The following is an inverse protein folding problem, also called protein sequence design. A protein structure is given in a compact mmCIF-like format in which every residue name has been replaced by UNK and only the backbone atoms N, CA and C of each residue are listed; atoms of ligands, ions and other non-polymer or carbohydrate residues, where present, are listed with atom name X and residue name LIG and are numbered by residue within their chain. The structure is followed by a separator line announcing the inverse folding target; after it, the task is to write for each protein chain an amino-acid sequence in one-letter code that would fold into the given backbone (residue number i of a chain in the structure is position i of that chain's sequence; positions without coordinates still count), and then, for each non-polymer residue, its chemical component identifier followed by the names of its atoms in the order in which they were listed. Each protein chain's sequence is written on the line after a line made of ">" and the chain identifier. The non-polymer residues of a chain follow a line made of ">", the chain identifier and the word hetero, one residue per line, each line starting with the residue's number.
data_IF_693277577034
#
_entry.id   IF_693277577034
#
_cell.length_a   1.000
_cell.length_b   1.000
_cell.length_c   1.000
_cell.angle_alpha   90.00
_cell.angle_beta   90.00
_cell.angle_gamma   90.00
#
_symmetry.space_group_name_H-M   'P 1'
#
loop_
_entity.id
_entity.type
_entity.pdbx_description
1 polymer ?
#
# COMPACT_ATOMS: atom_id res chain seq x y z
N UNK A 1 -4.93 12.64 32.01
CA UNK A 1 -3.66 13.17 31.49
C UNK A 1 -3.90 12.73 29.74
N UNK A 2 -3.94 14.10 28.72
CA UNK A 2 -4.76 14.04 27.92
C UNK A 2 -3.58 13.34 26.69
N UNK A 3 -3.92 12.81 26.49
CA UNK A 3 -3.20 12.45 24.73
C UNK A 3 -3.38 13.66 23.77
N UNK A 4 -2.32 13.97 23.42
CA UNK A 4 -2.57 14.65 22.27
C UNK A 4 -3.03 14.62 21.37
N UNK A 5 -3.44 14.66 20.58
CA UNK A 5 -4.43 14.97 19.78
C UNK A 5 -3.27 14.64 18.19
N UNK A 6 -2.99 13.58 17.75
CA UNK A 6 -2.31 13.24 16.91
C UNK A 6 -2.63 13.76 15.93
N UNK A 7 -2.28 15.11 15.27
CA UNK A 7 -2.32 15.50 13.89
C UNK A 7 -0.97 14.72 13.24
N UNK A 8 -1.07 13.21 13.23
CA UNK A 8 -0.01 12.59 12.70
C UNK A 8 0.23 11.63 11.63
N UNK A 9 1.17 11.00 11.54
CA UNK A 9 1.34 10.62 9.89
C UNK A 9 -0.03 9.44 9.18
N UNK A 10 -1.15 9.53 10.39
CA UNK A 10 -2.26 8.97 9.66
C UNK A 10 -2.99 9.64 9.02
N UNK A 11 -2.85 11.22 9.30
CA UNK A 11 -3.62 12.08 8.97
C UNK A 11 -2.61 12.37 8.04
N UNK A 12 -1.88 12.55 7.66
CA UNK A 12 -1.18 12.96 6.43
C UNK A 12 -1.55 11.95 5.28
N UNK A 13 -1.36 10.35 5.97
CA UNK A 13 -1.92 9.43 4.92
C UNK A 13 -3.17 9.55 4.59
N UNK A 14 -4.36 9.96 5.47
CA UNK A 14 -5.58 9.84 4.85
C UNK A 14 -5.76 11.00 3.85
N UNK A 15 -5.13 12.14 4.37
CA UNK A 15 -5.27 13.19 3.38
C UNK A 15 -5.27 13.19 1.84
N UNK A 16 -3.83 12.28 2.05
CA UNK A 16 -2.92 12.28 0.46
C UNK A 16 -3.27 11.05 -0.44
N UNK A 17 -4.28 9.94 0.63
CA UNK A 17 -4.74 8.73 0.21
C UNK A 17 -4.59 8.61 -1.76
N UNK A 18 -5.09 10.22 -2.43
CA UNK A 18 -5.43 10.82 -3.35
C UNK A 18 -4.12 10.70 -4.43
N UNK A 19 -3.27 10.81 -3.37
CA UNK A 19 -1.85 11.10 -4.59
C UNK A 19 -0.85 10.12 -4.64
N UNK A 20 -0.91 8.94 -3.15
CA UNK A 20 -0.20 8.06 -2.95
C UNK A 20 -0.57 6.84 -3.15
N UNK A 21 -2.08 6.65 -3.12
CA UNK A 21 -2.80 5.15 -3.35
C UNK A 21 -2.63 5.09 -4.96
N UNK A 22 -2.65 5.68 -6.28
CA UNK A 22 -2.14 5.91 -7.60
C UNK A 22 -0.64 4.94 -7.45
N UNK A 23 0.02 5.76 -7.20
CA UNK A 23 1.60 5.78 -7.18
C UNK A 23 1.59 4.15 -6.86
N UNK A 24 1.06 3.87 -5.48
CA UNK A 24 1.14 2.67 -4.92
C UNK A 24 0.47 1.56 -5.74
N UNK A 25 -0.62 1.84 -6.31
CA UNK A 25 -1.37 0.80 -7.20
C UNK A 25 -0.28 0.52 -8.98
N UNK A 26 0.42 1.58 -8.69
CA UNK A 26 1.34 1.33 -10.05
C UNK A 26 2.19 0.32 -10.02
N UNK A 27 3.09 0.55 -8.87
CA UNK A 27 4.12 -0.12 -8.58
C UNK A 27 3.59 -1.79 -8.20
N UNK A 28 2.51 -1.86 -7.73
CA UNK A 28 1.83 -3.06 -7.58
C UNK A 28 1.71 -4.32 -9.28
N UNK A 29 1.22 -3.20 -9.89
CA UNK A 29 0.93 -4.23 -11.13
C UNK A 29 2.90 -3.59 -12.13
N UNK A 30 3.46 -2.64 -11.72
CA UNK A 30 4.87 -2.57 -12.60
C UNK A 30 5.56 -4.03 -12.87
N UNK A 31 5.28 -4.82 -12.14
CA UNK A 31 6.02 -5.98 -11.85
C UNK A 31 5.86 -6.46 -13.04
N UNK A 32 4.78 -6.74 -13.69
CA UNK A 32 4.21 -7.78 -14.89
C UNK A 32 4.78 -7.16 -16.51
N UNK A 33 4.72 -7.96 -17.32
CA UNK A 33 5.27 -7.49 -18.55
C UNK A 33 4.37 -6.01 -18.96
N UNK A 34 5.33 -4.98 -20.17
CA UNK A 34 4.09 -4.18 -20.84
C UNK A 34 2.72 -4.68 -21.40
N UNK A 35 2.63 -5.89 -21.70
CA UNK A 35 1.89 -6.44 -22.48
C UNK A 35 0.49 -7.01 -21.47
N UNK A 36 0.56 -6.91 -20.37
CA UNK A 36 -0.40 -7.64 -18.99
C UNK A 36 -0.63 -6.61 -18.17
N UNK A 37 0.43 -5.56 -18.10
CA UNK A 37 -0.10 -4.26 -18.01
C UNK A 37 -0.92 -3.61 -17.64
N UNK A 38 -1.38 -3.25 -18.89
CA UNK A 38 -2.57 -2.46 -19.59
C UNK A 38 -3.72 -2.77 -19.53
N UNK A 39 -3.75 -4.07 -19.52
CA UNK A 39 -5.10 -4.47 -19.48
C UNK A 39 -5.30 -4.65 -17.48
N UNK A 40 -4.52 -5.27 -17.06
CA UNK A 40 -4.28 -5.20 -15.67
C UNK A 40 -5.00 -4.11 -14.42
N UNK A 41 -4.02 -2.87 -15.26
CA UNK A 41 -4.31 -1.37 -14.66
C UNK A 41 -5.89 -1.00 -15.00
N UNK A 42 -6.53 -1.09 -15.75
CA UNK A 42 -7.58 -0.45 -16.51
C UNK A 42 -8.80 -1.12 -15.51
N UNK A 43 -9.20 0.10 -14.28
CA UNK A 43 -10.22 -0.51 -13.37
C UNK A 43 -11.77 -0.55 -14.16
N UNK A 44 -11.92 -0.07 -15.11
CA UNK A 44 -12.95 0.30 -15.93
C UNK A 44 -14.60 -0.90 -15.87
N UNK A 45 -13.82 -1.66 -16.09
CA UNK A 45 -14.50 -3.63 -16.37
C UNK A 45 -14.37 -4.92 -15.37
N UNK A 46 -15.07 -4.51 -14.50
CA UNK A 46 -14.99 -5.67 -13.44
C UNK A 46 -15.11 -7.27 -13.69
N UNK A 47 -15.95 -7.26 -14.84
CA UNK A 47 -15.78 -8.89 -15.70
C UNK A 47 -15.13 -9.34 -16.69
N UNK A 48 -14.13 -7.93 -17.04
CA UNK A 48 -13.37 -8.02 -18.39
C UNK A 48 -12.30 -8.18 -17.67
N UNK A 49 -11.61 -7.86 -16.22
CA UNK A 49 -10.35 -7.64 -15.78
C UNK A 49 -10.53 -8.28 -14.22
N UNK A 50 -11.29 -9.23 -13.90
CA UNK A 50 -11.65 -9.26 -12.45
C UNK A 50 -10.45 -9.71 -11.40
N UNK A 51 -9.10 -9.37 -11.86
CA UNK A 51 -7.73 -10.12 -11.40
C UNK A 51 -7.49 -8.23 -11.00
N UNK A 52 -7.02 -7.38 -11.63
CA UNK A 52 -6.79 -6.10 -11.36
C UNK A 52 -8.36 -5.49 -10.46
N UNK A 53 -9.27 -5.53 -10.78
CA UNK A 53 -10.28 -5.41 -9.72
C UNK A 53 -10.24 -5.70 -8.34
N UNK A 54 -10.03 -7.22 -8.57
CA UNK A 54 -9.55 -7.71 -6.51
C UNK A 54 -8.68 -6.95 -6.51
N UNK A 55 -7.11 -7.19 -7.01
CA UNK A 55 -5.85 -6.34 -6.47
C UNK A 55 -6.35 -4.70 -6.00
N UNK A 56 -6.68 -4.00 -6.95
CA UNK A 56 -6.92 -3.05 -6.66
C UNK A 56 -7.99 -2.59 -5.60
N UNK A 57 -8.79 -3.22 -5.55
CA UNK A 57 -10.10 -3.08 -4.38
C UNK A 57 -8.73 -3.78 -2.88
N UNK A 58 -8.71 -4.65 -2.83
CA UNK A 58 -7.86 -5.26 -1.67
C UNK A 58 -6.73 -3.84 -1.30
N UNK A 59 -5.95 -3.63 -2.50
CA UNK A 59 -4.85 -2.30 -2.34
C UNK A 59 -5.46 -1.18 -1.40
N UNK A 60 -6.95 -0.99 -2.40
CA UNK A 60 -7.13 0.18 -1.33
C UNK A 60 -8.24 0.07 0.24
N UNK A 61 -8.67 -1.31 0.26
CA UNK A 61 -8.68 -1.69 1.76
C UNK A 61 -7.33 -1.70 2.68
N UNK A 62 -5.81 -2.03 1.71
CA UNK A 62 -4.67 -2.72 3.14
C UNK A 62 -4.15 -0.97 3.08
N UNK A 63 -4.84 -0.20 2.50
CA UNK A 63 -4.09 1.23 2.58
C UNK A 63 -4.54 2.01 3.91
N UNK A 64 -6.20 1.38 3.62
CA UNK A 64 -6.96 2.23 4.58
C UNK A 64 -6.18 1.81 5.96
N UNK A 65 -5.97 -0.02 5.96
CA UNK A 65 -5.64 -0.11 7.18
C UNK A 65 -4.42 0.13 7.71
N UNK A 66 -3.47 0.30 6.72
CA UNK A 66 -1.98 0.88 7.27
C UNK A 66 -2.09 2.22 7.65
N UNK A 67 -2.95 3.16 7.14
CA UNK A 67 -2.99 4.38 7.43
C UNK A 67 -3.12 4.28 8.98
N UNK A 68 -4.29 3.63 9.64
CA UNK A 68 -4.90 3.32 11.29
C UNK A 68 -3.98 3.31 12.16
N UNK A 69 -4.52 3.33 13.38
CA UNK A 69 -2.98 2.76 13.86
C UNK A 69 -3.29 1.34 14.18
N UNK A 70 -2.53 0.30 14.27
CA UNK A 70 -2.54 -1.11 14.93
C UNK A 70 -2.36 -1.73 13.34
N UNK A 71 -2.28 -3.16 13.87
CA UNK A 71 -2.84 -4.05 12.95
C UNK A 71 -3.87 -5.00 12.92
N UNK A 72 -5.07 -4.92 12.05
CA UNK A 72 -6.22 -5.02 12.63
C UNK A 72 -6.56 -6.46 11.12
N UNK A 73 -7.48 -7.68 11.84
CA UNK A 73 -7.59 -8.67 10.99
C UNK A 73 -7.63 -8.08 9.37
N UNK A 74 -8.67 -7.23 9.26
CA UNK A 74 -8.35 -6.78 7.93
C UNK A 74 -7.62 -6.14 6.71
N UNK A 75 -6.38 -6.03 7.66
CA UNK A 75 -5.05 -6.01 7.05
C UNK A 75 -4.43 -7.40 6.43
N UNK A 76 -4.48 -7.99 7.36
CA UNK A 76 -4.34 -9.54 6.92
C UNK A 76 -4.69 -10.22 6.37
N UNK A 77 -6.34 -9.86 6.32
CA UNK A 77 -7.18 -10.29 4.91
C UNK A 77 -6.80 -9.89 3.45
N UNK A 78 -7.10 -8.55 3.91
CA UNK A 78 -5.90 -7.50 2.63
C UNK A 78 -4.85 -8.16 1.91
N UNK A 79 -4.25 -7.90 2.74
CA UNK A 79 -2.88 -8.61 2.41
C UNK A 79 -2.61 -10.11 1.98
N UNK A 80 -3.44 -10.83 2.14
CA UNK A 80 -3.48 -12.14 1.59
C UNK A 80 -3.89 -12.57 0.53
N UNK A 81 -5.40 -11.45 0.45
CA UNK A 81 -6.02 -12.18 -0.69
C UNK A 81 -5.05 -11.62 -1.60
N UNK A 82 -4.62 -10.32 -1.69
CA UNK A 82 -3.16 -9.90 -2.63
C UNK A 82 -2.46 -11.05 -2.63
N UNK A 83 -2.00 -11.33 -1.85
CA UNK A 83 -0.38 -12.41 -1.92
C UNK A 83 -0.98 -13.78 -2.76
N UNK A 84 -2.33 -14.09 -2.29
CA UNK A 84 -2.66 -15.78 -3.10
C UNK A 84 -2.56 -15.56 -4.56
N UNK A 85 -3.47 -14.20 -4.86
CA UNK A 85 -3.49 -13.60 -6.24
C UNK A 85 -2.03 -13.74 -6.61
N UNK A 86 -1.33 -13.36 -6.52
CA UNK A 86 0.17 -13.33 -6.95
C UNK A 86 1.10 -14.17 -6.39
N UNK A 87 1.02 -15.34 -5.93
CA UNK A 87 1.60 -16.41 -5.59
C UNK A 87 0.96 -17.68 -6.74
N UNK A 88 0.07 -17.23 -7.70
CA UNK A 88 -0.15 -18.04 -8.50
C UNK A 88 0.03 -17.47 -9.73
N UNK A 89 0.67 -16.37 -9.77
CA UNK A 89 1.16 -15.72 -10.79
C UNK A 89 2.75 -15.95 -11.05
N UNK A 90 3.08 -15.81 -12.39
CA UNK A 90 4.82 -16.29 -12.24
C UNK A 90 5.46 -15.06 -12.14
N UNK A 91 5.70 -15.11 -10.78
CA UNK A 91 6.54 -13.91 -10.06
C UNK A 91 7.56 -14.61 -8.81
N UNK A 92 8.65 -14.37 -8.96
CA UNK A 92 9.61 -14.45 -7.87
C UNK A 92 9.01 -14.09 -6.41
N UNK A 93 9.10 -14.95 -5.03
CA UNK A 93 8.59 -14.41 -4.04
C UNK A 93 9.00 -13.37 -3.47
N UNK A 94 10.49 -12.45 -3.95
CA UNK A 94 10.88 -11.14 -3.92
C UNK A 94 10.07 -9.98 -4.90
N UNK A 95 9.35 -10.69 -6.01
CA UNK A 95 8.49 -9.50 -6.92
C UNK A 95 7.37 -9.34 -6.67
N UNK A 96 6.50 -10.53 -5.84
CA UNK A 96 4.95 -10.57 -5.06
C UNK A 96 5.13 -9.51 -4.18
N UNK A 97 6.02 -9.29 -3.15
CA UNK A 97 6.09 -8.91 -1.66
C UNK A 97 6.81 -7.30 -1.89
N UNK A 98 7.51 -6.59 -3.29
CA UNK A 98 8.35 -5.33 -3.48
C UNK A 98 7.14 -4.56 -3.10
N UNK A 99 5.95 -4.54 -4.01
CA UNK A 99 4.65 -3.36 -3.83
C UNK A 99 4.61 -3.36 -1.98
N UNK A 100 5.14 -3.84 -1.12
CA UNK A 100 4.67 -3.46 0.06
C UNK A 100 5.84 -2.28 0.56
N UNK A 101 7.29 -2.85 0.10
CA UNK A 101 8.51 -1.70 0.56
C UNK A 101 8.49 -0.70 -0.07
N UNK A 102 7.84 -0.48 -1.52
CA UNK A 102 8.01 0.06 -2.18
C UNK A 102 6.78 1.69 -1.63
N UNK A 103 6.17 1.41 -0.71
CA UNK A 103 4.85 2.41 0.14
C UNK A 103 6.11 3.53 0.49
N UNK A 104 7.10 2.79 1.10
CA UNK A 104 8.04 3.50 2.57
C UNK A 104 8.34 4.80 1.29
N UNK A 105 9.09 4.25 0.19
CA UNK A 105 9.27 5.68 -0.83
C UNK A 105 8.35 6.43 -0.81
N UNK A 106 7.29 5.84 -1.19
CA UNK A 106 6.36 7.01 -1.87
C UNK A 106 6.13 7.82 -0.81
N UNK A 107 5.83 7.40 0.24
CA UNK A 107 4.55 7.84 1.56
C UNK A 107 6.12 9.03 2.05
N UNK A 108 7.10 8.67 2.14
CA UNK A 108 8.69 9.14 2.49
C UNK A 108 9.14 10.73 0.99
N UNK A 109 8.59 10.29 -0.20
CA UNK A 109 8.72 11.45 -1.12
C UNK A 109 7.86 12.50 -1.02
N UNK A 110 6.20 11.73 -0.68
CA UNK A 110 5.19 12.82 -0.47
C UNK A 110 5.27 13.66 0.78
N UNK A 111 5.89 13.15 1.99
CA UNK A 111 6.35 13.79 2.95
C UNK A 111 7.43 14.95 2.71
N UNK A 112 8.19 14.54 1.91
CA UNK A 112 9.00 15.89 1.96
C UNK A 112 8.61 16.62 0.79
N UNK A 113 7.57 16.60 -0.63
CA UNK A 113 7.37 17.27 -1.32
C UNK A 113 6.49 18.13 -0.92
N UNK A 114 5.06 17.70 0.23
CA UNK A 114 4.25 18.42 0.19
C UNK A 114 3.86 18.67 2.35
N UNK A 115 5.06 17.79 2.89
CA UNK A 115 4.77 17.63 4.28
C UNK A 115 4.37 18.91 5.12
N UNK A 116 3.71 18.81 5.82
CA UNK A 116 3.51 19.84 6.89
C UNK A 116 4.32 19.66 7.93
N UNK A 117 5.21 20.61 8.24
CA UNK A 117 6.22 20.83 9.24
C UNK A 117 5.88 20.05 10.81
N UNK A 118 5.03 19.00 10.69
CA UNK A 118 4.60 18.68 12.05
C UNK A 118 5.00 17.13 11.76
N UNK A 119 5.04 16.53 10.55
CA UNK A 119 6.03 15.15 10.41
C UNK A 119 6.99 14.76 11.04
N UNK A 120 7.47 14.39 12.06
CA UNK A 120 8.56 14.08 12.51
C UNK A 120 9.66 12.81 11.66
N UNK A 121 10.29 12.40 11.76
CA UNK A 121 11.37 11.52 11.13
C UNK A 121 11.14 10.88 12.22
N UNK A 122 10.53 10.57 13.07
CA UNK A 122 10.08 9.36 14.00
C UNK A 122 9.09 8.96 13.98
N UNK A 123 7.89 9.75 13.14
CA UNK A 123 6.88 9.22 12.46
C UNK A 123 7.13 8.40 11.27
N UNK A 124 7.82 8.77 10.48
CA UNK A 124 8.44 8.29 9.33
C UNK A 124 8.75 7.09 9.57
N UNK A 125 9.79 7.21 10.22
CA UNK A 125 10.65 6.10 11.23
C UNK A 125 9.10 4.68 11.25
N UNK A 126 8.98 5.37 12.35
CA UNK A 126 7.66 4.32 12.67
C UNK A 126 6.79 3.26 11.98
N UNK A 127 6.67 4.44 10.56
CA UNK A 127 5.55 3.92 9.46
C UNK A 127 6.35 2.81 8.94
N UNK A 128 7.76 3.11 8.58
CA UNK A 128 8.59 2.29 7.81
C UNK A 128 9.07 0.57 8.53
N UNK A 129 8.80 1.17 10.03
CA UNK A 129 9.49 -0.32 10.75
C UNK A 129 7.65 -1.34 10.48
N UNK A 130 6.38 -0.88 10.83
CA UNK A 130 5.30 -0.93 10.73
C UNK A 130 5.06 -1.74 9.13
N UNK A 131 5.98 -0.88 8.14
CA UNK A 131 5.82 -2.08 6.82
C UNK A 131 6.71 -3.16 6.74
N UNK A 132 8.20 -2.63 7.10
CA UNK A 132 9.17 -3.86 7.69
C UNK A 132 8.07 -5.28 8.67
N UNK A 133 7.08 -4.55 9.11
CA UNK A 133 6.63 -5.89 10.03
C UNK A 133 5.68 -6.54 9.12
N UNK A 134 4.72 -5.77 8.18
CA UNK A 134 3.75 -6.20 7.32
C UNK A 134 4.36 -7.34 6.43
N UNK A 135 5.43 -6.84 5.49
CA UNK A 135 6.20 -7.43 4.69
C UNK A 135 6.90 -9.15 5.23
N UNK A 136 7.33 -9.07 6.51
CA UNK A 136 7.76 -10.51 7.35
C UNK A 136 6.76 -11.19 7.90
N UNK A 137 5.17 -10.79 7.93
CA UNK A 137 4.29 -11.29 8.27
C UNK A 137 3.71 -11.77 6.72
N UNK A 138 4.27 -11.42 5.73
CA UNK A 138 3.48 -12.07 4.45
C UNK A 138 3.68 -13.81 4.20
N UNK A 139 4.59 -14.25 4.88
CA UNK A 139 5.14 -15.84 4.92
C UNK A 139 5.05 -16.06 5.75
#
# INVERSE_FOLDING_TARGET
>A
MSRCIAMGLENFLIERKGSILPLWRDSLFDVYPPGSHGFLKNKKERFANPVGYTLSNELDRLFEEIAREGQTEQLRLSLESILKIRAVQDLKPSEALQFILDLKGIVRREVNTKGSSQISSEDLRGFELKIDKICLEAF
#
